data_IF_165184319215
#
_entry.id   IF_165184319215
#
_cell.length_a   1.000
_cell.length_b   1.000
_cell.length_c   1.000
_cell.angle_alpha   90.00
_cell.angle_beta   90.00
_cell.angle_gamma   90.00
#
_symmetry.space_group_name_H-M   'P 1'
#
loop_
_entity.id
_entity.type
_entity.pdbx_description
1 polymer ?
#
# COMPACT_ATOMS: atom_id res chain seq x y z
N UNK A 1 -3.97 -10.12 -35.44
CA UNK A 1 -4.71 -10.89 -34.75
C UNK A 1 -4.10 -11.64 -33.64
N UNK A 2 -5.08 -11.66 -32.81
CA UNK A 2 -4.76 -12.52 -31.97
C UNK A 2 -5.17 -14.02 -31.53
N UNK A 3 -4.15 -14.90 -30.99
CA UNK A 3 -4.99 -16.40 -30.91
C UNK A 3 -5.63 -16.65 -30.07
N UNK A 4 -6.79 -17.54 -30.48
CA UNK A 4 -7.31 -18.02 -28.87
C UNK A 4 -6.64 -18.46 -27.45
N UNK A 5 -5.14 -19.01 -27.82
CA UNK A 5 -3.73 -19.84 -27.28
C UNK A 5 -3.19 -18.59 -26.70
N UNK A 6 -3.19 -17.31 -27.42
CA UNK A 6 -2.05 -16.51 -26.79
C UNK A 6 -2.12 -16.05 -25.28
N UNK A 7 -1.80 -15.96 -24.16
CA UNK A 7 -1.46 -15.10 -23.23
C UNK A 7 -1.80 -14.03 -23.28
N UNK A 8 -3.09 -13.27 -22.21
CA UNK A 8 -3.02 -11.80 -22.15
C UNK A 8 -2.41 -10.40 -22.41
N UNK A 9 -1.07 -11.07 -21.54
CA UNK A 9 0.10 -10.27 -21.45
C UNK A 9 1.01 -10.25 -23.02
N UNK A 10 0.48 -11.33 -23.71
CA UNK A 10 1.02 -11.22 -25.31
C UNK A 10 0.48 -10.11 -26.11
N UNK A 11 -1.11 -10.33 -25.97
CA UNK A 11 -2.24 -10.05 -26.60
C UNK A 11 -2.07 -8.27 -26.20
N UNK A 12 -1.88 -7.79 -25.10
CA UNK A 12 -1.54 -6.54 -24.36
C UNK A 12 -0.54 -6.08 -25.61
N UNK A 13 0.49 -6.20 -24.88
CA UNK A 13 1.93 -5.91 -25.92
C UNK A 13 1.95 -6.28 -27.37
N UNK A 14 1.52 -7.17 -28.26
CA UNK A 14 0.48 -6.43 -29.43
C UNK A 14 -0.12 -5.78 -29.90
N UNK A 15 -0.81 -5.39 -28.96
CA UNK A 15 -1.45 -4.70 -29.14
C UNK A 15 -0.76 -2.59 -28.52
N UNK A 16 0.18 -2.71 -27.60
CA UNK A 16 1.07 -1.80 -27.32
C UNK A 16 2.13 -1.43 -28.87
N UNK A 17 2.39 -2.81 -29.18
CA UNK A 17 3.59 -2.42 -30.37
C UNK A 17 2.80 -1.89 -31.34
N UNK A 18 1.95 -2.18 -31.60
CA UNK A 18 1.23 -2.31 -33.18
C UNK A 18 0.52 -0.95 -33.02
N UNK A 19 0.10 -0.38 -31.62
CA UNK A 19 -0.65 0.93 -31.38
C UNK A 19 -2.15 0.89 -31.94
N UNK A 20 -2.64 -0.46 -31.58
CA UNK A 20 -4.32 -0.51 -31.57
C UNK A 20 -5.00 -0.66 -30.94
N UNK A 21 -6.05 -0.48 -30.54
CA UNK A 21 -7.13 -0.41 -28.93
C UNK A 21 -7.96 -1.73 -29.48
N UNK A 22 -7.80 -2.34 -30.33
CA UNK A 22 -8.61 -3.84 -30.65
C UNK A 22 -7.96 -4.63 -31.32
N UNK A 23 -8.43 -6.36 -31.04
CA UNK A 23 -7.40 -7.22 -31.51
C UNK A 23 -8.49 -7.73 -32.12
N UNK A 24 -8.56 -8.53 -33.35
CA UNK A 24 -9.08 -9.71 -33.45
C UNK A 24 -9.02 -11.07 -33.09
N UNK A 25 -9.51 -11.78 -32.27
CA UNK A 25 -9.02 -13.33 -31.67
C UNK A 25 -9.66 -14.22 -33.09
N UNK A 26 -8.94 -15.25 -33.08
CA UNK A 26 -9.28 -16.17 -34.04
C UNK A 26 -8.85 -17.28 -33.32
N UNK A 27 -9.60 -18.60 -33.98
CA UNK A 27 -9.25 -19.81 -33.52
C UNK A 27 -7.96 -20.45 -34.04
N UNK A 28 -7.89 -22.12 -33.53
CA UNK A 28 -6.30 -22.28 -34.29
C UNK A 28 -7.14 -22.93 -35.44
N UNK A 29 -8.09 -22.48 -36.64
CA UNK A 29 -8.44 -22.57 -37.86
C UNK A 29 -8.39 -21.09 -38.60
N UNK A 30 -8.03 -20.20 -37.75
CA UNK A 30 -8.49 -19.13 -38.59
C UNK A 30 -9.54 -18.23 -38.21
N UNK A 31 -10.61 -18.71 -37.97
CA UNK A 31 -11.99 -18.47 -37.76
C UNK A 31 -12.08 -17.54 -36.70
N UNK A 32 -12.83 -15.85 -36.80
CA UNK A 32 -12.69 -14.74 -36.07
C UNK A 32 -13.68 -15.51 -35.04
N UNK A 33 -13.29 -15.45 -33.90
CA UNK A 33 -14.09 -15.77 -32.32
C UNK A 33 -14.31 -14.93 -31.47
N UNK A 34 -13.64 -13.41 -31.71
CA UNK A 34 -14.46 -12.38 -30.94
C UNK A 34 -13.38 -11.33 -31.38
N UNK A 35 -13.32 -10.26 -30.41
CA UNK A 35 -12.71 -8.84 -30.66
C UNK A 35 -12.18 -8.80 -29.08
N UNK A 36 -10.57 -8.70 -28.94
CA UNK A 36 -10.32 -7.82 -27.44
C UNK A 36 -9.93 -6.24 -27.25
N UNK A 37 -10.53 -5.70 -26.41
CA UNK A 37 -10.44 -4.31 -26.55
C UNK A 37 -9.20 -3.99 -25.39
N UNK A 38 -8.16 -3.39 -26.14
CA UNK A 38 -7.17 -3.20 -25.21
C UNK A 38 -7.52 -2.62 -23.99
N UNK A 39 -7.99 -1.58 -23.93
CA UNK A 39 -8.85 -1.09 -22.50
C UNK A 39 -9.75 -2.27 -21.67
N UNK A 40 -10.08 -2.69 -21.78
CA UNK A 40 -11.04 -4.33 -21.11
C UNK A 40 -9.30 -5.10 -20.99
N UNK A 41 -8.50 -4.84 -21.77
CA UNK A 41 -7.52 -6.20 -21.23
C UNK A 41 -6.72 -5.51 -20.25
N UNK A 42 -6.83 -4.35 -20.30
CA UNK A 42 -5.88 -3.33 -18.98
C UNK A 42 -6.31 -3.44 -17.64
N UNK A 43 -7.64 -3.43 -18.05
CA UNK A 43 -9.02 -2.87 -16.37
C UNK A 43 -8.79 -4.54 -16.03
N UNK A 44 -8.05 -4.57 -14.85
CA UNK A 44 -8.13 -5.41 -14.29
C UNK A 44 -9.85 -5.60 -13.41
N UNK A 45 -10.00 -6.85 -13.78
CA UNK A 45 -11.38 -7.49 -13.07
C UNK A 45 -11.29 -6.70 -11.54
N UNK A 46 -12.35 -6.13 -11.42
CA UNK A 46 -12.78 -5.79 -10.12
C UNK A 46 -12.96 -6.96 -9.40
N UNK A 47 -11.74 -6.18 -8.23
CA UNK A 47 -11.80 -7.30 -6.97
C UNK A 47 -12.53 -7.32 -5.83
N UNK A 48 -12.93 -7.82 -5.29
CA UNK A 48 -14.01 -7.99 -4.21
C UNK A 48 -13.39 -7.60 -2.72
N UNK A 49 -11.54 -7.58 -2.52
CA UNK A 49 -10.80 -7.06 -1.60
C UNK A 49 -11.25 -5.87 -1.26
N UNK A 50 -11.34 -5.61 -0.10
CA UNK A 50 -11.25 -4.40 0.63
C UNK A 50 -10.32 -3.84 0.61
N UNK A 51 -9.49 -2.14 0.36
CA UNK A 51 -8.57 -1.42 0.72
C UNK A 51 -8.80 -0.15 1.99
N UNK A 52 -8.46 -0.64 2.87
CA UNK A 52 -8.51 0.16 3.95
C UNK A 52 -7.33 1.26 4.05
N UNK A 53 -7.36 2.75 4.21
CA UNK A 53 -6.40 3.47 4.30
C UNK A 53 -6.67 4.33 5.34
N UNK A 54 -5.52 4.15 6.04
CA UNK A 54 -5.57 4.81 7.60
C UNK A 54 -5.07 6.52 7.01
N UNK A 55 -5.75 7.55 7.03
CA UNK A 55 -5.31 8.43 6.91
C UNK A 55 -5.67 10.30 7.56
N UNK A 56 -6.35 9.50 9.29
CA UNK A 56 -6.62 9.68 10.31
C UNK A 56 -5.18 10.90 11.16
N UNK A 57 -3.96 10.85 10.54
CA UNK A 57 -3.26 11.35 11.04
C UNK A 57 -2.45 12.58 10.94
N UNK A 58 -2.45 13.46 12.28
CA UNK A 58 -2.09 14.96 12.47
C UNK A 58 -1.10 15.33 11.24
N UNK A 59 -0.49 14.71 11.08
CA UNK A 59 0.66 15.44 10.09
C UNK A 59 1.69 16.43 10.65
N UNK A 60 1.96 16.64 12.29
CA UNK A 60 2.90 17.94 12.88
C UNK A 60 3.92 17.77 12.75
N UNK A 61 4.93 16.61 12.17
CA UNK A 61 5.82 16.63 11.40
C UNK A 61 6.57 17.31 10.36
N UNK A 62 5.53 17.86 9.79
CA UNK A 62 5.59 18.50 8.65
C UNK A 62 5.07 19.63 8.54
N UNK A 63 4.75 20.35 9.96
CA UNK A 63 4.60 21.80 9.64
C UNK A 63 5.47 23.09 9.54
N UNK A 64 4.98 23.69 8.95
CA UNK A 64 3.87 24.35 8.77
C UNK A 64 3.16 23.82 7.55
N UNK A 65 3.44 23.04 6.59
CA UNK A 65 2.77 22.93 5.84
C UNK A 65 1.40 21.54 5.98
N UNK A 66 1.26 21.30 6.64
CA UNK A 66 0.22 20.74 7.43
C UNK A 66 -0.49 21.56 8.28
N UNK A 67 -0.24 22.40 8.50
CA UNK A 67 -1.36 23.43 8.99
C UNK A 67 -2.84 23.52 8.68
N UNK A 68 -3.05 23.83 6.96
CA UNK A 68 -4.32 23.99 6.32
C UNK A 68 -4.46 22.74 5.60
N UNK A 69 -3.84 21.80 5.48
CA UNK A 69 -4.25 20.45 4.41
C UNK A 69 -3.10 19.67 5.01
N UNK A 70 -4.32 18.44 5.15
CA UNK A 70 -3.91 16.91 6.04
C UNK A 70 -2.97 16.46 5.05
N UNK A 71 -1.77 15.32 5.69
CA UNK A 71 -0.62 14.72 5.01
C UNK A 71 -1.09 14.10 4.14
N UNK A 72 -2.05 13.04 3.75
CA UNK A 72 -2.38 12.85 2.53
C UNK A 72 -2.72 13.14 1.64
N UNK A 73 -3.02 14.67 1.85
CA UNK A 73 -3.68 15.44 0.47
C UNK A 73 -2.32 16.93 0.38
N UNK A 74 -1.12 16.43 0.76
CA UNK A 74 0.24 16.96 0.14
C UNK A 74 0.15 16.43 -0.96
N UNK A 75 0.94 17.13 -2.19
CA UNK A 75 1.15 17.15 -3.48
C UNK A 75 2.54 16.73 -3.52
N UNK A 76 2.77 15.59 -4.48
CA UNK A 76 3.76 15.07 -4.88
C UNK A 76 3.68 14.94 -6.35
N UNK A 77 4.48 15.58 -7.05
CA UNK A 77 4.39 15.29 -8.55
C UNK A 77 3.01 15.84 -9.43
N UNK A 78 2.18 16.83 -8.52
CA UNK A 78 1.30 17.48 -8.71
C UNK A 78 -0.14 16.87 -8.74
N UNK A 79 -0.22 16.19 -7.50
CA UNK A 79 -1.39 15.54 -7.14
C UNK A 79 -1.26 15.01 -5.77
N UNK A 80 -2.05 14.88 -4.83
CA UNK A 80 -2.44 14.35 -3.76
C UNK A 80 -1.25 13.20 -3.44
N UNK A 81 -0.82 12.62 -2.74
CA UNK A 81 -0.25 11.45 -1.97
C UNK A 81 -1.56 10.44 -1.78
N UNK A 82 -2.19 10.45 -1.62
CA UNK A 82 -3.69 10.13 -1.30
C UNK A 82 -4.14 9.55 -2.98
N UNK A 83 -3.88 10.46 -3.91
CA UNK A 83 -4.46 10.19 -4.93
C UNK A 83 -4.01 8.98 -6.17
N UNK A 84 -2.35 9.41 -5.59
CA UNK A 84 -1.39 8.81 -6.48
C UNK A 84 -1.54 7.20 -5.79
N UNK A 85 -1.68 6.97 -4.27
CA UNK A 85 -2.43 5.43 -3.67
C UNK A 85 -3.77 4.71 -4.12
N UNK A 86 -4.88 5.79 -4.27
CA UNK A 86 -6.13 5.58 -4.58
C UNK A 86 -5.93 4.87 -6.32
N UNK A 87 -5.39 5.40 -7.10
CA UNK A 87 -5.34 5.39 -8.32
C UNK A 87 -4.41 4.05 -8.63
N UNK A 88 -3.23 3.83 -7.69
CA UNK A 88 -2.60 2.78 -7.97
C UNK A 88 -3.05 1.35 -7.42
N UNK A 89 -4.31 1.14 -6.27
CA UNK A 89 -4.90 0.00 -5.80
C UNK A 89 -6.22 -0.07 -7.46
N UNK A 90 -6.80 1.12 -7.59
CA UNK A 90 -7.73 1.18 -9.15
C UNK A 90 -6.64 0.36 -10.38
N UNK A 91 -5.57 0.66 -10.19
CA UNK A 91 -4.83 0.11 -11.77
C UNK A 91 -4.51 -1.75 -11.27
N UNK A 92 -4.58 -2.16 -10.08
CA UNK A 92 -4.52 -3.45 -10.02
C UNK A 92 -6.45 -3.94 -9.18
N UNK A 93 -6.92 -3.43 -9.94
CA UNK A 93 -8.47 -3.84 -10.02
C UNK A 93 -9.17 -3.47 -8.23
N UNK A 94 -8.50 -3.18 -7.66
CA UNK A 94 -8.73 -3.11 -6.42
C UNK A 94 -9.70 -1.69 -6.04
N UNK A 95 -10.75 -1.76 -6.02
CA UNK A 95 -11.94 -0.38 -6.19
C UNK A 95 -12.75 0.07 -5.29
N UNK A 96 -12.74 -1.43 -4.08
CA UNK A 96 -13.28 -0.99 -2.88
C UNK A 96 -12.59 -0.63 -1.89
N UNK A 97 -12.65 0.71 -1.23
CA UNK A 97 -11.72 1.56 -0.35
C UNK A 97 -12.97 1.84 0.76
N UNK A 98 -11.86 1.88 1.88
CA UNK A 98 -12.39 2.69 3.16
C UNK A 98 -11.23 3.49 3.52
N UNK A 99 -11.34 4.59 3.61
CA UNK A 99 -10.94 5.80 4.29
C UNK A 99 -10.78 5.95 5.92
N UNK A 100 -10.23 5.87 6.69
CA UNK A 100 -10.23 5.67 8.24
C UNK A 100 -9.41 7.62 8.34
N UNK A 101 -10.69 8.17 8.16
CA UNK A 101 -10.46 9.93 8.69
C UNK A 101 -10.42 10.25 10.13
N UNK A 102 -9.99 11.41 10.42
CA UNK A 102 -9.99 12.07 11.75
C UNK A 102 -9.72 13.58 11.00
N UNK A 103 -8.77 13.92 11.50
CA UNK A 103 -8.25 15.87 11.41
C UNK A 103 -8.29 15.89 10.04
N UNK A 104 -9.56 17.12 10.25
CA UNK A 104 -9.37 17.57 8.27
C UNK A 104 -10.31 16.93 7.26
N UNK A 105 -10.99 16.13 7.75
CA UNK A 105 -11.67 14.82 7.10
C UNK A 105 -12.43 15.79 6.19
N UNK A 106 -13.22 16.60 6.08
CA UNK A 106 -13.97 17.24 5.36
C UNK A 106 -12.76 17.65 4.00
N UNK A 107 -12.06 17.90 4.28
CA UNK A 107 -10.60 18.35 3.01
C UNK A 107 -10.59 17.21 2.21
N UNK A 108 -10.75 15.56 2.95
CA UNK A 108 -10.56 14.32 2.26
C UNK A 108 -11.71 13.82 1.22
N UNK A 109 -12.92 14.22 1.94
CA UNK A 109 -14.19 13.93 1.74
C UNK A 109 -14.96 14.91 0.72
N UNK A 110 -14.18 16.18 0.71
CA UNK A 110 -14.83 16.88 -0.32
C UNK A 110 -13.80 16.45 -1.73
N UNK A 111 -12.55 16.26 -1.77
CA UNK A 111 -11.60 16.41 -2.87
C UNK A 111 -12.19 14.94 -3.57
N UNK A 112 -12.11 13.55 -2.88
CA UNK A 112 -12.50 12.36 -3.20
C UNK A 112 -14.16 12.33 -3.67
N UNK A 113 -15.25 12.54 -2.77
CA UNK A 113 -16.48 12.04 -2.85
C UNK A 113 -16.77 10.61 -2.83
N UNK A 114 -17.24 10.25 -3.50
CA UNK A 114 -17.83 8.78 -3.23
C UNK A 114 -16.51 8.06 -3.93
N UNK A 115 -16.14 8.40 -4.89
CA UNK A 115 -14.64 7.84 -5.47
C UNK A 115 -15.46 7.41 -6.98
N UNK A 116 -16.06 8.00 -7.35
CA UNK A 116 -16.81 7.55 -8.66
C UNK A 116 -15.69 7.92 -9.86
N UNK A 117 -15.18 9.52 -9.59
CA UNK A 117 -14.25 10.48 -11.32
C UNK A 117 -12.85 9.60 -11.15
N UNK A 118 -12.31 8.12 -9.88
CA UNK A 118 -11.56 8.33 -9.77
C UNK A 118 -11.58 6.02 -9.66
N UNK A 119 -12.48 5.95 -10.38
CA UNK A 119 -12.95 4.15 -10.91
C UNK A 119 -12.97 3.61 -9.59
N UNK A 120 -13.50 4.43 -8.31
CA UNK A 120 -13.28 3.47 -7.11
C UNK A 120 -14.45 3.83 -6.55
N UNK A 121 -14.97 2.96 -5.37
CA UNK A 121 -15.60 3.16 -4.55
C UNK A 121 -15.52 3.58 -2.78
N UNK A 122 -15.54 4.28 -2.55
CA UNK A 122 -15.07 5.23 -1.09
C UNK A 122 -15.94 5.35 -0.39
N UNK A 123 -15.48 4.60 0.77
CA UNK A 123 -16.53 4.71 2.38
C UNK A 123 -15.68 4.93 3.35
N UNK A 124 -16.40 6.03 3.84
CA UNK A 124 -15.32 6.60 5.17
C UNK A 124 -15.88 6.39 6.54
N UNK A 125 -14.97 6.25 7.26
CA UNK A 125 -15.05 5.38 8.78
C UNK A 125 -14.43 6.92 9.55
N UNK A 126 -15.04 7.95 10.22
CA UNK A 126 -14.45 8.45 11.04
C UNK A 126 -14.00 8.27 12.68
N UNK A 127 -13.09 8.54 12.84
CA UNK A 127 -12.45 8.35 14.29
C UNK A 127 -12.78 9.80 15.11
N UNK A 128 -13.54 9.19 16.18
CA UNK A 128 -13.94 10.81 16.79
C UNK A 128 -12.50 10.54 18.16
N UNK A 129 -11.51 9.96 17.98
CA UNK A 129 -10.41 10.03 18.92
C UNK A 129 -9.53 9.36 17.90
N UNK A 130 -8.67 9.36 18.74
CA UNK A 130 -7.12 8.55 18.07
C UNK A 130 -7.77 7.30 18.34
N UNK A 131 -7.16 6.84 17.04
CA UNK A 131 -7.79 5.01 17.44
C UNK A 131 -6.68 4.45 17.43
N UNK A 132 -5.26 5.13 16.75
CA UNK A 132 -3.84 4.29 16.56
C UNK A 132 -4.26 3.69 14.62
N UNK A 133 -2.98 2.95 14.25
CA UNK A 133 -2.73 2.45 13.04
C UNK A 133 -3.25 1.22 13.02
N UNK A 134 -4.06 0.58 13.89
CA UNK A 134 -4.95 -0.42 13.70
C UNK A 134 -6.22 -0.27 14.27
N UNK A 135 -6.42 0.20 15.09
CA UNK A 135 -8.01 0.57 16.14
C UNK A 135 -9.20 0.93 15.20
N UNK A 136 -8.86 2.02 14.60
CA UNK A 136 -9.54 2.33 13.00
C UNK A 136 -10.41 0.87 12.66
N UNK A 137 -9.71 0.27 12.19
CA UNK A 137 -10.10 -1.45 11.90
C UNK A 137 -11.53 -1.85 12.60
N UNK A 138 -11.62 -1.33 13.70
CA UNK A 138 -12.71 -2.32 14.69
C UNK A 138 -14.03 -0.98 14.65
N UNK A 139 -13.57 -0.02 13.87
CA UNK A 139 -15.03 0.73 13.48
C UNK A 139 -15.80 0.34 12.27
N UNK A 140 -14.94 -0.82 11.54
CA UNK A 140 -15.77 -1.10 10.02
C UNK A 140 -16.95 -1.87 10.23
N UNK A 141 -18.21 -1.26 10.32
CA UNK A 141 -19.11 -2.01 10.44
C UNK A 141 -19.73 -3.03 8.72
N UNK A 142 -18.99 -2.98 7.92
CA UNK A 142 -19.44 -4.18 7.20
C UNK A 142 -18.66 -4.78 7.41
N UNK A 143 -19.05 -6.43 6.89
CA UNK A 143 -18.82 -7.71 6.88
C UNK A 143 -17.64 -7.60 5.83
N UNK A 144 -16.45 -7.88 6.36
CA UNK A 144 -15.33 -8.10 4.87
C UNK A 144 -15.08 -9.59 5.53
N UNK A 145 -15.26 -10.26 4.44
CA UNK A 145 -15.51 -11.64 3.81
C UNK A 145 -13.63 -12.29 3.07
N UNK A 146 -12.81 -11.57 2.73
CA UNK A 146 -12.18 -11.86 1.69
C UNK A 146 -10.44 -11.05 2.18
N UNK A 147 -9.92 -11.53 2.22
CA UNK A 147 -8.59 -11.07 2.64
C UNK A 147 -8.31 -9.45 2.24
N UNK A 148 -7.43 -8.44 3.13
CA UNK A 148 -7.98 -7.07 2.87
C UNK A 148 -6.67 -6.70 3.24
N UNK A 149 -6.53 -5.37 1.98
CA UNK A 149 -5.25 -4.54 2.15
C UNK A 149 -5.62 -3.76 3.69
N UNK A 150 -4.29 -3.16 4.12
CA UNK A 150 -4.28 -1.78 5.24
C UNK A 150 -2.97 -1.50 4.82
N UNK A 151 -3.42 0.38 4.60
CA UNK A 151 -2.14 0.56 4.00
C UNK A 151 -2.06 2.29 4.71
N UNK A 152 -0.85 2.94 5.17
CA UNK A 152 -1.10 4.38 5.70
C UNK A 152 -1.24 4.80 4.85
N UNK A 153 -1.61 6.21 4.76
CA UNK A 153 -2.37 7.40 3.62
C UNK A 153 -1.20 8.23 3.53
N UNK A 154 0.02 8.18 3.49
CA UNK A 154 1.40 9.01 3.36
C UNK A 154 2.44 8.46 2.93
N UNK A 155 2.33 6.90 2.36
CA UNK A 155 3.17 6.29 1.73
C UNK A 155 3.36 6.71 0.04
N UNK A 156 4.34 6.20 -0.81
CA UNK A 156 4.12 6.24 -2.08
C UNK A 156 5.04 5.02 -2.01
N UNK A 157 4.54 4.29 -3.24
CA UNK A 157 5.58 2.92 -3.62
C UNK A 157 4.95 2.66 -4.72
N UNK A 158 5.94 1.82 -5.16
CA UNK A 158 5.68 0.70 -7.04
C UNK A 158 5.23 -0.62 -6.57
N UNK A 159 5.26 -0.97 -4.99
CA UNK A 159 5.15 -2.31 -4.82
C UNK A 159 3.92 -2.86 -5.88
N UNK A 160 4.14 -4.31 -6.13
CA UNK A 160 2.95 -5.13 -6.93
C UNK A 160 1.89 -5.34 -6.16
N UNK A 161 0.91 -4.72 -5.78
CA UNK A 161 -0.25 -5.14 -5.01
C UNK A 161 -0.69 -6.86 -5.27
N UNK A 162 -0.98 -7.24 -6.93
CA UNK A 162 -1.75 -8.79 -6.80
C UNK A 162 -0.18 -9.39 -6.51
N UNK A 163 0.91 -8.98 -6.46
CA UNK A 163 1.97 -10.29 -6.12
C UNK A 163 2.15 -10.93 -4.57
N UNK A 164 1.63 -9.40 -3.93
CA UNK A 164 1.52 -8.88 -2.57
C UNK A 164 0.38 -9.96 -1.72
N UNK A 165 -0.67 -9.38 -2.58
CA UNK A 165 -2.01 -10.45 -2.45
C UNK A 165 -1.59 -12.13 -2.54
N UNK A 166 -1.01 -12.20 -4.15
CA UNK A 166 -1.00 -13.39 -4.27
C UNK A 166 -0.14 -14.69 -3.18
N UNK A 167 1.22 -13.59 -2.87
CA UNK A 167 2.07 -14.29 -1.52
C UNK A 167 1.28 -14.73 -0.36
N UNK A 168 0.64 -13.61 -0.03
CA UNK A 168 -0.24 -13.38 1.32
C UNK A 168 -1.44 -15.21 1.39
N UNK A 169 -2.33 -15.28 -0.09
CA UNK A 169 -3.26 -16.22 -0.15
C UNK A 169 -2.46 -17.31 -0.36
N UNK A 170 -0.90 -17.49 -1.10
CA UNK A 170 -0.35 -19.18 -1.46
C UNK A 170 0.46 -19.31 -0.34
N UNK A 171 0.43 -18.74 0.75
CA UNK A 171 0.75 -19.07 2.20
C UNK A 171 -0.22 -19.05 2.99
N UNK A 172 -1.26 -19.04 2.88
CA UNK A 172 -2.22 -19.28 4.00
C UNK A 172 -2.35 -18.44 5.25
N UNK A 173 -1.80 -17.46 5.37
CA UNK A 173 -1.08 -16.84 6.16
C UNK A 173 -2.08 -15.72 6.83
N UNK A 174 -2.25 -15.26 8.01
CA UNK A 174 -3.47 -14.91 8.78
C UNK A 174 -3.03 -13.22 8.91
N UNK A 175 -1.65 -12.61 8.63
CA UNK A 175 -1.41 -11.46 8.25
C UNK A 175 0.26 -11.71 7.64
N UNK A 176 0.18 -10.19 6.81
CA UNK A 176 1.62 -10.59 5.98
C UNK A 176 2.21 -8.81 6.28
N UNK A 177 2.69 -8.57 6.88
CA UNK A 177 3.48 -7.63 6.62
C UNK A 177 4.65 -7.15 5.96
N UNK A 178 4.42 -6.11 4.77
CA UNK A 178 5.56 -5.64 3.77
C UNK A 178 6.65 -4.96 4.61
N UNK A 179 7.79 -5.32 4.61
CA UNK A 179 9.35 -4.55 5.34
C UNK A 179 10.21 -4.27 4.04
N UNK A 180 10.42 -3.33 4.36
CA UNK A 180 11.74 -2.84 3.83
C UNK A 180 13.15 -2.72 4.70
N UNK A 181 14.47 -3.17 3.48
CA UNK A 181 15.71 -2.82 4.05
C UNK A 181 15.91 -1.74 4.46
N UNK A 182 16.56 -1.60 5.82
CA UNK A 182 17.27 -0.20 6.34
C UNK A 182 18.62 -0.36 6.54
N UNK A 183 19.32 0.52 6.10
CA UNK A 183 20.45 0.31 6.18
C UNK A 183 21.07 1.67 6.85
N UNK A 184 21.85 1.10 8.18
CA UNK A 184 22.41 2.56 9.48
C UNK A 184 23.38 2.54 9.31
N UNK A 185 24.34 3.24 8.73
CA UNK A 185 25.60 3.18 9.20
C UNK A 185 26.41 3.92 10.42
N UNK A 186 26.63 3.86 11.14
CA UNK A 186 27.30 4.30 12.25
C UNK A 186 28.82 5.13 11.73
N UNK A 187 28.60 7.09 11.74
CA UNK A 187 29.26 7.37 11.36
C UNK A 187 31.24 7.94 11.92
N UNK A 188 31.02 6.43 12.76
CA UNK A 188 32.32 6.59 13.75
C UNK A 188 32.98 5.04 13.86
N UNK A 189 34.27 5.40 14.64
CA UNK A 189 34.77 3.55 14.89
C UNK A 189 33.69 3.34 16.17
N UNK A 190 33.12 2.40 16.12
CA UNK A 190 32.50 1.40 17.47
C UNK A 190 33.56 0.86 17.86
N UNK A 191 33.50 1.28 19.22
CA UNK A 191 34.28 0.47 20.05
C UNK A 191 34.05 -0.61 21.09
N UNK A 192 33.95 -1.68 20.82
CA UNK A 192 33.51 -3.02 21.70
C UNK A 192 34.45 -2.95 23.41
N UNK A 193 33.32 -2.71 24.62
CA UNK A 193 34.11 -2.90 25.90
C UNK A 193 33.47 -3.90 26.49
N UNK A 194 34.81 -4.00 27.00
CA UNK A 194 34.25 -5.39 28.42
C UNK A 194 35.07 -4.68 29.41
N UNK A 195 34.53 -4.34 30.70
CA UNK A 195 34.93 -3.51 31.71
C UNK A 195 35.90 -1.75 30.82
N UNK A 196 37.02 -2.19 31.37
CA UNK A 196 37.94 -1.43 30.53
C UNK A 196 38.32 -1.42 29.53
N UNK A 197 38.59 -3.04 29.39
CA UNK A 197 39.35 -3.16 28.40
C UNK A 197 38.58 -3.17 26.82
N UNK A 198 39.08 -2.65 25.63
CA UNK A 198 39.15 -2.38 24.43
C UNK A 198 39.30 -4.11 23.73
N UNK A 199 37.90 -4.37 23.26
CA UNK A 199 38.04 -5.89 22.31
C UNK A 199 38.15 -5.81 21.11
N UNK A 200 37.55 -4.86 20.01
CA UNK A 200 37.84 -4.88 19.12
C UNK A 200 36.92 -2.97 19.01
N UNK A 201 37.40 -2.64 17.35
CA UNK A 201 37.17 -1.50 17.22
C UNK A 201 36.38 -1.41 15.63
N UNK A 202 35.84 -1.53 15.06
CA UNK A 202 34.67 -1.52 14.01
C UNK A 202 34.52 -0.04 13.31
N UNK A 203 35.36 0.21 12.26
CA UNK A 203 35.14 1.22 11.57
C UNK A 203 34.25 1.57 10.58
N UNK A 204 32.98 2.15 10.84
CA UNK A 204 31.51 3.03 10.31
C UNK A 204 30.67 1.69 9.88
N UNK A 205 30.54 0.88 11.04
CA UNK A 205 29.56 -0.50 10.76
C UNK A 205 28.48 0.02 10.18
N UNK A 206 28.04 -0.57 9.22
CA UNK A 206 26.64 -0.77 8.52
C UNK A 206 25.80 -1.66 9.00
N UNK A 207 24.47 -1.30 9.63
CA UNK A 207 23.46 -2.20 10.29
C UNK A 207 22.60 -2.80 9.14
N UNK A 208 22.30 -3.50 9.38
CA UNK A 208 20.83 -3.90 7.94
C UNK A 208 19.89 -4.46 8.91
N UNK A 209 18.78 -3.66 8.60
CA UNK A 209 17.35 -4.12 9.47
C UNK A 209 16.30 -4.48 8.62
N UNK A 210 15.40 -4.66 8.54
CA UNK A 210 14.04 -4.80 8.62
C UNK A 210 13.32 -3.70 8.82
N UNK A 211 12.55 -2.51 8.61
CA UNK A 211 11.27 -1.78 8.78
C UNK A 211 10.15 -1.91 8.98
N UNK A 212 9.33 -1.69 9.59
CA UNK A 212 7.69 -1.77 9.26
C UNK A 212 7.18 -1.09 7.81
N UNK A 213 6.80 -1.58 6.79
CA UNK A 213 6.46 -0.87 5.52
C UNK A 213 5.30 -0.19 5.16
N UNK A 214 4.43 0.01 6.22
CA UNK A 214 3.22 0.47 6.75
C UNK A 214 2.32 0.18 5.82
N UNK A 215 2.34 -1.44 5.19
CA UNK A 215 1.50 -1.91 3.81
C UNK A 215 1.62 -3.22 4.14
N UNK A 216 0.21 -3.57 4.23
CA UNK A 216 -0.13 -4.93 5.19
C UNK A 216 -1.65 -5.97 4.41
N UNK A 217 -1.62 -6.84 4.60
CA UNK A 217 -2.57 -7.93 4.19
C UNK A 217 -2.78 -8.96 5.34
N UNK A 218 -4.40 -8.87 5.52
CA UNK A 218 -4.94 -9.66 6.53
C UNK A 218 -5.99 -10.64 6.50
N UNK A 219 -6.18 -11.40 6.74
CA UNK A 219 -6.74 -12.71 7.15
C UNK A 219 -8.13 -12.09 7.90
N UNK A 220 -9.59 -12.05 7.32
CA UNK A 220 -10.53 -11.26 7.79
C UNK A 220 -10.87 -11.78 9.42
N UNK A 221 -10.24 -12.92 9.87
CA UNK A 221 -10.41 -13.64 11.22
C UNK A 221 -9.25 -12.47 12.27
N UNK A 222 -8.44 -11.61 11.31
CA UNK A 222 -7.80 -10.71 12.41
C UNK A 222 -8.43 -10.00 12.85
N UNK A 223 -9.57 -9.52 12.52
CA UNK A 223 -10.75 -8.51 13.61
C UNK A 223 -10.92 -8.90 14.84
N UNK A 224 -11.22 -9.96 14.99
CA UNK A 224 -11.45 -10.51 16.42
C UNK A 224 -10.34 -10.50 17.46
N UNK A 225 -8.80 -9.49 16.85
CA UNK A 225 -8.05 -9.64 17.61
C UNK A 225 -7.66 -8.10 18.08
N UNK A 226 -8.08 -7.21 17.66
CA UNK A 226 -8.64 -5.72 17.49
C UNK A 226 -9.82 -5.26 18.68
N UNK A 227 -9.72 -4.57 20.25
CA UNK A 227 -10.35 -4.40 20.78
C UNK A 227 -11.00 -3.18 20.26
N UNK A 228 -12.77 -3.54 20.48
CA UNK A 228 -13.34 -2.85 19.76
C UNK A 228 -13.51 -0.90 20.86
N UNK A 229 -13.16 0.11 19.79
CA UNK A 229 -13.03 1.31 20.56
C UNK A 229 -12.25 1.55 21.38
N UNK A 230 -11.14 1.42 20.90
CA UNK A 230 -9.98 1.65 21.66
C UNK A 230 -8.73 2.08 20.93
N UNK A 231 -7.46 2.86 21.05
CA UNK A 231 -6.29 3.03 20.80
C UNK A 231 -5.50 1.68 20.59
N UNK A 232 -5.31 1.30 19.09
CA UNK A 232 -4.13 0.11 19.16
C UNK A 232 -3.51 0.68 17.67
N UNK A 233 -2.34 0.81 18.08
CA UNK A 233 -1.31 -0.11 16.84
C UNK A 233 -1.39 -1.26 16.04
N UNK A 234 -0.69 -1.08 15.29
CA UNK A 234 0.11 -2.40 13.94
C UNK A 234 1.08 -2.93 14.52
N UNK A 235 1.98 -2.77 15.34
CA UNK A 235 2.88 -3.30 16.63
C UNK A 235 2.43 -4.15 17.62
N UNK A 236 1.32 -3.46 18.19
CA UNK A 236 0.62 -4.47 18.84
C UNK A 236 0.06 -5.66 18.57
N UNK A 237 -0.71 -4.83 17.61
CA UNK A 237 -1.69 -6.26 16.92
C UNK A 237 -0.89 -7.30 16.45
N UNK A 238 0.42 -6.93 15.67
CA UNK A 238 1.02 -8.43 14.94
C UNK A 238 1.40 -8.70 16.49
N UNK A 239 1.93 -8.24 17.38
CA UNK A 239 2.77 -9.02 18.54
C UNK A 239 2.12 -9.82 19.51
N UNK A 240 0.41 -9.48 19.14
CA UNK A 240 -0.44 -10.10 19.43
C UNK A 240 -0.65 -11.61 18.50
N UNK A 241 -1.02 -11.22 17.60
CA UNK A 241 -0.90 -12.58 16.71
C UNK A 241 0.21 -13.53 17.04
N UNK A 242 1.21 -12.88 16.45
CA UNK A 242 2.79 -13.58 17.23
C UNK A 242 2.52 -14.52 18.69
N UNK A 243 1.99 -13.51 19.58
CA UNK A 243 1.96 -14.91 20.90
C UNK A 243 0.69 -15.60 20.76
N UNK A 244 0.05 -15.76 19.97
CA UNK A 244 -1.06 -16.47 19.74
C UNK A 244 -0.59 -17.61 18.67
N UNK A 245 0.68 -17.53 18.21
CA UNK A 245 1.44 -18.84 17.45
C UNK A 245 0.61 -18.61 16.22
N UNK A 246 -0.13 -17.39 14.99
CA UNK A 246 -0.63 -17.10 14.54
C UNK A 246 0.46 -17.27 12.97
N UNK A 247 0.00 -18.11 11.85
CA UNK A 247 0.82 -17.47 10.69
C UNK A 247 0.95 -16.37 10.82
N UNK A 248 2.15 -15.48 10.61
CA UNK A 248 2.48 -14.40 10.71
C UNK A 248 4.07 -14.46 9.60
N UNK A 249 3.76 -13.79 8.56
CA UNK A 249 4.93 -13.44 7.35
C UNK A 249 5.45 -12.04 6.93
N UNK A 250 6.48 -11.91 6.26
CA UNK A 250 6.60 -11.06 5.82
C UNK A 250 6.80 -11.08 4.56
N UNK A 251 6.63 -9.73 3.72
CA UNK A 251 6.86 -9.34 2.21
C UNK A 251 7.78 -8.35 2.10
N UNK A 252 9.12 -8.74 1.64
CA UNK A 252 10.27 -7.66 1.59
C UNK A 252 9.56 -6.89 0.15
N UNK A 253 9.72 -5.93 0.26
CA UNK A 253 9.42 -4.53 -1.17
C UNK A 253 11.26 -3.87 -1.18
N UNK A 254 11.46 -4.17 -2.83
CA UNK A 254 12.56 -4.13 -3.08
C UNK A 254 12.13 -2.92 -4.48
N UNK A 255 11.40 -2.33 -4.46
CA UNK A 255 10.27 -1.33 -5.47
C UNK A 255 10.40 -0.12 -4.63
N UNK A 256 10.32 1.00 -5.50
CA UNK A 256 10.15 2.08 -4.64
C UNK A 256 9.53 2.35 -4.08
N UNK A 257 9.74 2.71 -2.77
CA UNK A 257 8.97 3.17 -1.51
C UNK A 257 9.73 4.38 -0.66
N UNK A 258 8.89 5.10 -0.08
CA UNK A 258 9.19 6.15 1.15
C UNK A 258 7.83 6.69 1.83
N UNK A 259 8.16 6.62 3.42
CA UNK A 259 7.29 7.46 3.73
C UNK A 259 7.65 8.75 4.13
N UNK A 260 6.44 9.66 3.61
CA UNK A 260 7.11 11.06 3.83
C UNK A 260 6.53 11.49 5.16
N UNK A 261 7.64 11.10 6.12
CA UNK A 261 7.30 11.70 7.34
C UNK A 261 7.62 13.29 7.70
N UNK A 262 8.79 13.43 6.81
CA UNK A 262 9.25 15.26 7.03
C UNK A 262 9.85 15.57 5.63
N UNK A 263 10.00 16.89 6.11
CA UNK A 263 9.78 17.87 4.86
C UNK A 263 10.94 17.29 3.53
N UNK A 264 12.56 17.04 3.91
CA UNK A 264 13.71 16.00 3.24
C UNK A 264 12.69 14.79 2.54
N UNK A 265 11.80 14.11 3.37
CA UNK A 265 11.16 12.88 2.32
C UNK A 265 10.18 13.77 1.29
N UNK A 266 9.45 14.52 1.38
CA UNK A 266 8.54 15.52 0.50
C UNK A 266 9.13 15.81 -0.47
N UNK A 267 10.84 16.22 -0.33
CA UNK A 267 11.42 17.05 -1.25
C UNK A 267 11.81 16.00 -2.11
N UNK A 268 12.61 15.09 -1.50
CA UNK A 268 12.80 13.94 -2.36
C UNK A 268 11.74 13.05 -3.10
N UNK A 269 10.55 12.95 -2.00
CA UNK A 269 9.32 12.52 -3.25
C UNK A 269 8.95 13.25 -4.87
N UNK A 270 9.20 14.50 -4.87
CA UNK A 270 9.52 15.51 -5.64
C UNK A 270 10.10 15.11 -6.73
N UNK A 271 11.25 15.10 -5.97
CA UNK A 271 12.46 15.17 -7.25
C UNK A 271 12.82 13.53 -7.94
N UNK A 272 11.93 12.36 -7.11
CA UNK A 272 11.65 10.89 -8.04
C UNK A 272 10.95 11.23 -8.85
N UNK A 273 9.27 12.04 -8.36
CA UNK A 273 7.71 11.42 -8.56
C UNK A 273 8.08 11.04 -10.42
N UNK A 274 8.50 11.96 -11.02
CA UNK A 274 8.56 11.59 -12.63
C UNK A 274 9.66 10.89 -13.79
N UNK A 275 10.37 10.03 -12.56
CA UNK A 275 11.17 9.19 -13.13
C UNK A 275 10.46 7.72 -12.31
N UNK A 276 9.88 7.58 -11.00
CA UNK A 276 9.08 6.09 -10.65
C UNK A 276 7.65 6.37 -11.10
N UNK A 277 7.00 7.40 -10.96
CA UNK A 277 5.40 7.53 -11.47
C UNK A 277 5.31 8.51 -12.85
#
# INVERSE_FOLDING_TARGET
>A
VGSINDAREEIINLCKIKKIHQIPIVDNKGNLIGIEVLNELISNKKKSNKVILMVGGLGTRLHPLTEKTPKPMLEVGKKPILLTIVEKFAEYGYSDIVMCVNHKADIIRDYFGDGAKFGVNIEYVLEDKRMGTAGALSLINEKITEPFFVMNGDLLTNVNFQHLHDFHTSNLSMATMCVRDYDFEIPYGVVNIKNTKILSIDEKPLHKFFVNAGIYIFDPEVLQFIPKDQFYDMPTLFNKLINENLKIISFPIREYWIDIGRTEELEKANNEFNKEF
#
